data_IF_375301428810
#
_entry.id   IF_375301428810
#
_cell.length_a   1.000
_cell.length_b   1.000
_cell.length_c   1.000
_cell.angle_alpha   90.00
_cell.angle_beta   90.00
_cell.angle_gamma   90.00
#
_symmetry.space_group_name_H-M   'P 1'
#
loop_
_entity.id
_entity.type
_entity.pdbx_description
1 polymer ?
#
# COMPACT_ATOMS: atom_id res chain seq x y z
N UNK A 1 11.05 -52.17 48.03
CA UNK A 1 10.25 -51.64 47.00
C UNK A 1 8.80 -50.92 47.44
N UNK A 2 8.57 -51.88 48.27
CA UNK A 2 6.74 -51.54 48.91
C UNK A 2 6.72 -50.38 49.81
N UNK A 3 7.55 -49.95 50.46
CA UNK A 3 7.12 -48.81 51.75
C UNK A 3 7.32 -47.38 50.61
N UNK A 4 7.92 -47.18 49.77
CA UNK A 4 8.10 -45.83 49.21
C UNK A 4 6.88 -45.70 48.06
N UNK A 5 6.26 -46.74 48.02
CA UNK A 5 4.53 -46.40 47.16
C UNK A 5 3.66 -46.28 47.97
N UNK A 6 3.49 -46.34 49.12
CA UNK A 6 2.53 -46.10 50.50
C UNK A 6 2.32 -44.63 51.01
N UNK A 7 4.20 -44.42 50.79
CA UNK A 7 4.20 -42.95 51.54
C UNK A 7 3.66 -41.74 50.12
N UNK A 8 3.81 -42.35 49.25
CA UNK A 8 3.52 -41.03 47.88
C UNK A 8 2.29 -41.32 47.94
N UNK A 9 1.21 -41.84 48.47
CA UNK A 9 -0.34 -41.88 48.39
C UNK A 9 -1.01 -41.39 49.87
N UNK A 10 0.14 -41.67 50.93
CA UNK A 10 -0.29 -40.44 52.02
C UNK A 10 -0.50 -39.10 51.85
N UNK A 11 0.86 -38.70 50.98
CA UNK A 11 0.68 -37.26 51.06
C UNK A 11 -0.56 -36.28 49.72
N UNK A 12 -0.86 -37.08 48.80
CA UNK A 12 -2.12 -37.31 48.72
C UNK A 12 -3.25 -37.15 49.11
N UNK A 13 -3.37 -37.34 50.43
CA UNK A 13 -4.62 -37.36 51.08
C UNK A 13 -4.51 -36.44 52.31
N UNK A 14 -4.11 -35.76 52.48
CA UNK A 14 -3.70 -34.80 53.41
C UNK A 14 -3.86 -33.52 52.29
N UNK A 15 -4.83 -32.60 53.55
CA UNK A 15 -5.66 -31.39 53.17
C UNK A 15 -4.84 -30.21 53.76
N UNK A 16 -3.79 -30.50 54.62
CA UNK A 16 -3.38 -29.16 55.50
C UNK A 16 -1.93 -28.35 54.07
N UNK A 17 -1.54 -29.02 53.36
CA UNK A 17 -0.39 -28.11 52.55
C UNK A 17 -1.91 -27.92 51.28
N UNK A 18 -2.64 -28.44 51.11
CA UNK A 18 -3.51 -27.81 49.60
C UNK A 18 -3.69 -26.04 49.36
N UNK A 19 -3.45 -25.49 50.65
CA UNK A 19 -3.66 -23.96 50.46
C UNK A 19 -2.06 -23.25 49.73
N UNK A 20 -1.04 -23.99 50.47
CA UNK A 20 0.06 -23.44 49.81
C UNK A 20 0.16 -24.02 48.20
N UNK A 21 -0.08 -25.23 48.17
CA UNK A 21 -0.02 -25.74 46.79
C UNK A 21 -0.85 -24.92 46.03
N UNK A 22 -1.91 -24.13 46.12
CA UNK A 22 -3.18 -23.61 44.91
C UNK A 22 -2.54 -22.35 44.77
N UNK A 23 -1.64 -21.65 45.70
CA UNK A 23 -0.97 -20.49 45.86
C UNK A 23 0.08 -20.23 45.08
N UNK A 24 0.99 -21.26 44.82
CA UNK A 24 1.93 -21.10 44.45
C UNK A 24 1.75 -21.87 42.76
N UNK A 25 0.55 -22.46 42.65
CA UNK A 25 0.38 -22.31 41.02
C UNK A 25 -0.79 -21.13 40.56
N UNK A 26 -1.72 -20.38 41.92
CA UNK A 26 -1.78 -19.40 40.97
C UNK A 26 -1.12 -18.09 40.42
N UNK A 27 -0.05 -18.11 41.64
CA UNK A 27 0.84 -16.88 40.88
C UNK A 27 1.42 -17.12 39.65
N UNK A 28 2.01 -18.14 39.29
CA UNK A 28 2.78 -18.18 38.59
C UNK A 28 1.53 -18.12 37.01
N UNK A 29 0.47 -18.91 37.06
CA UNK A 29 -0.65 -19.15 36.25
C UNK A 29 -1.10 -17.16 35.63
N UNK A 30 -1.31 -16.48 36.62
CA UNK A 30 -1.77 -15.02 37.11
C UNK A 30 -0.48 -14.66 36.11
N UNK A 31 0.92 -14.68 36.44
CA UNK A 31 1.93 -14.31 35.89
C UNK A 31 1.94 -14.67 34.42
N UNK A 32 1.37 -15.59 33.68
CA UNK A 32 1.93 -16.44 32.46
C UNK A 32 0.48 -15.67 31.53
N UNK A 33 -0.46 -15.46 32.00
CA UNK A 33 -1.86 -14.64 31.58
C UNK A 33 -1.60 -13.28 31.41
N UNK A 34 -1.10 -12.65 32.01
CA UNK A 34 -0.79 -10.98 31.89
C UNK A 34 0.24 -11.07 31.11
N UNK A 35 1.31 -11.92 30.51
CA UNK A 35 2.47 -12.26 29.61
C UNK A 35 1.63 -12.32 28.54
N UNK A 36 0.67 -13.54 28.52
CA UNK A 36 0.37 -13.70 27.40
C UNK A 36 -1.01 -12.33 26.83
N UNK A 37 -1.25 -11.94 27.53
CA UNK A 37 -2.18 -10.59 27.19
C UNK A 37 -1.47 -9.47 26.85
N UNK A 38 -0.15 -9.19 27.27
CA UNK A 38 0.58 -8.61 26.93
C UNK A 38 1.04 -8.68 25.11
N UNK A 39 1.65 -10.12 24.91
CA UNK A 39 1.92 -10.42 23.78
C UNK A 39 0.52 -10.06 22.44
N UNK A 40 -0.51 -10.27 23.11
CA UNK A 40 -1.54 -9.98 22.35
C UNK A 40 -1.85 -8.33 22.28
N UNK A 41 -1.94 -7.49 22.69
CA UNK A 41 -1.87 -6.13 23.09
C UNK A 41 -0.31 -5.71 21.85
N UNK A 42 0.81 -6.22 21.95
CA UNK A 42 1.86 -6.09 20.89
C UNK A 42 1.51 -6.83 19.50
N UNK A 43 0.99 -7.46 19.52
CA UNK A 43 0.29 -7.93 18.19
C UNK A 43 0.04 -6.65 17.36
N UNK A 44 -1.57 -6.62 18.26
CA UNK A 44 -2.49 -6.22 17.59
C UNK A 44 -2.14 -3.83 17.44
N UNK A 45 -1.06 -3.70 18.22
CA UNK A 45 -0.33 -2.44 17.95
C UNK A 45 0.06 -2.72 16.92
N UNK A 46 0.98 -3.66 16.39
CA UNK A 46 1.93 -4.03 15.12
C UNK A 46 0.97 -3.84 14.01
N UNK A 47 -0.53 -4.38 13.86
CA UNK A 47 -1.69 -4.54 13.01
C UNK A 47 -2.17 -3.14 12.82
N UNK A 48 -1.91 -2.55 13.68
CA UNK A 48 -2.83 -0.72 13.48
C UNK A 48 -1.34 0.19 13.07
N UNK A 49 -0.65 -0.12 13.47
CA UNK A 49 0.72 0.59 12.73
C UNK A 49 0.78 0.23 11.57
N UNK A 50 0.73 -1.00 10.74
CA UNK A 50 0.75 -0.72 9.66
C UNK A 50 -0.57 -0.78 8.40
N UNK A 51 -1.28 -1.25 9.29
CA UNK A 51 -2.67 -0.47 8.49
C UNK A 51 -2.33 1.22 8.52
N UNK A 52 -2.52 1.79 9.31
CA UNK A 52 -2.08 3.64 9.39
C UNK A 52 -0.78 3.73 8.03
N UNK A 53 0.02 3.19 8.15
CA UNK A 53 1.43 2.46 7.34
C UNK A 53 0.42 3.28 5.79
N UNK A 54 0.06 1.80 5.39
CA UNK A 54 -0.79 1.27 4.22
C UNK A 54 -1.40 2.76 3.85
N UNK A 55 -2.40 3.06 4.63
CA UNK A 55 -2.95 4.39 4.49
C UNK A 55 -2.46 6.04 4.16
N UNK A 56 -1.53 5.85 4.88
CA UNK A 56 -0.60 7.16 4.61
C UNK A 56 0.21 6.97 3.12
N UNK A 57 0.58 5.69 3.23
CA UNK A 57 1.34 5.62 1.96
C UNK A 57 0.66 5.67 0.63
N UNK A 58 -0.53 4.80 0.57
CA UNK A 58 -1.74 5.07 -0.71
C UNK A 58 -1.83 5.97 -0.39
N UNK A 59 -2.45 7.18 0.26
CA UNK A 59 -2.65 8.62 0.24
C UNK A 59 -1.93 9.55 -0.28
N UNK A 60 -0.81 9.38 -0.12
CA UNK A 60 0.79 10.14 -0.29
C UNK A 60 0.89 10.07 -2.03
N UNK A 61 1.00 8.45 -2.17
CA UNK A 61 0.89 8.07 -3.85
C UNK A 61 -0.18 8.71 -4.63
N UNK A 62 -1.26 8.86 -3.85
CA UNK A 62 -3.07 9.85 -4.62
C UNK A 62 -2.55 10.94 -4.89
N UNK A 63 -2.56 11.27 -4.15
CA UNK A 63 -2.22 13.16 -4.16
C UNK A 63 -0.43 13.48 -5.03
N UNK A 64 0.19 12.85 -5.03
CA UNK A 64 1.17 12.68 -6.09
C UNK A 64 1.64 11.97 -7.30
N UNK A 65 -0.01 11.20 -7.61
CA UNK A 65 -0.02 10.73 -8.68
C UNK A 65 0.36 11.20 -10.29
N UNK A 66 -0.05 12.51 -9.81
CA UNK A 66 -0.40 13.90 -11.19
C UNK A 66 1.14 13.39 -11.84
N UNK A 67 2.59 13.94 -11.21
CA UNK A 67 3.43 13.91 -11.84
C UNK A 67 4.78 12.70 -11.41
N UNK A 68 5.70 12.17 -12.19
CA UNK A 68 6.55 10.77 -11.34
C UNK A 68 7.17 11.54 -10.88
N UNK A 69 8.01 13.03 -10.84
CA UNK A 69 9.40 13.28 -10.70
C UNK A 69 8.67 14.06 -9.14
N UNK A 70 7.53 14.03 -8.42
CA UNK A 70 7.05 14.62 -7.06
C UNK A 70 7.75 13.46 -6.42
N UNK A 71 8.52 13.65 -5.31
CA UNK A 71 8.90 13.00 -4.03
C UNK A 71 7.56 12.66 -3.50
N UNK A 72 7.14 11.35 -2.70
CA UNK A 72 6.54 11.15 -2.03
C UNK A 72 5.96 11.31 -0.86
N UNK A 73 7.08 11.79 -0.25
CA UNK A 73 6.72 12.14 1.40
C UNK A 73 6.18 14.09 1.51
N UNK A 74 7.44 14.84 0.40
CA UNK A 74 6.48 15.94 0.53
C UNK A 74 5.76 16.89 -0.51
N UNK A 75 5.49 15.97 -1.77
CA UNK A 75 4.57 16.29 -2.69
C UNK A 75 5.80 17.18 -3.81
N UNK A 76 6.95 17.44 -3.27
CA UNK A 76 7.55 18.82 -3.60
C UNK A 76 8.16 18.14 -5.12
N UNK A 77 8.43 19.28 -5.96
CA UNK A 77 9.31 18.70 -6.96
C UNK A 77 10.72 18.38 -6.69
N UNK A 78 11.70 16.93 -6.84
CA UNK A 78 13.20 16.97 -6.21
C UNK A 78 13.76 18.00 -7.09
N UNK A 79 13.91 19.02 -6.37
CA UNK A 79 14.47 20.35 -6.99
C UNK A 79 16.20 19.86 -5.97
N UNK A 80 16.91 18.82 -7.09
CA UNK A 80 17.68 18.53 -6.05
C UNK A 80 18.99 18.35 -6.91
N UNK A 81 19.84 19.91 -7.09
CA UNK A 81 21.11 19.78 -7.83
C UNK A 81 20.29 20.74 -8.94
N UNK A 82 21.08 21.97 -9.61
CA UNK A 82 20.81 22.69 -10.39
C UNK A 82 21.36 21.85 -12.11
N UNK A 83 21.10 20.60 -12.08
CA UNK A 83 20.91 20.03 -13.70
C UNK A 83 19.08 20.05 -13.63
N UNK A 84 18.83 20.42 -14.45
CA UNK A 84 17.33 20.39 -15.26
C UNK A 84 17.29 19.29 -15.98
N UNK A 85 17.25 18.13 -15.22
CA UNK A 85 18.26 16.87 -16.01
C UNK A 85 17.73 15.32 -15.41
N UNK A 86 17.17 15.65 -14.60
CA UNK A 86 15.77 14.22 -14.46
C UNK A 86 15.03 14.26 -15.42
N UNK A 87 15.27 13.46 -16.23
CA UNK A 87 14.31 13.61 -17.58
C UNK A 87 13.30 12.97 -17.00
N UNK A 88 12.59 12.13 -15.59
CA UNK A 88 11.84 11.69 -15.09
C UNK A 88 10.91 13.39 -14.93
N UNK A 89 10.80 14.77 -15.32
CA UNK A 89 10.45 15.51 -15.45
C UNK A 89 9.03 15.96 -15.87
N UNK A 90 9.00 15.10 -17.19
CA UNK A 90 7.95 15.49 -18.12
C UNK A 90 7.50 14.13 -18.53
N UNK A 91 6.05 14.05 -17.42
CA UNK A 91 4.86 13.38 -17.79
C UNK A 91 4.18 14.09 -18.74
N UNK A 92 4.47 14.22 -19.89
CA UNK A 92 4.18 14.70 -21.65
C UNK A 92 2.24 15.19 -21.45
N UNK A 93 2.13 16.37 -21.48
CA UNK A 93 0.82 17.17 -21.26
C UNK A 93 -0.88 16.14 -21.82
N UNK A 94 -0.46 15.12 -21.85
CA UNK A 94 -1.75 14.16 -22.21
C UNK A 94 -1.26 12.83 -21.63
N UNK A 95 -0.05 12.38 -21.35
CA UNK A 95 -0.06 11.38 -20.64
C UNK A 95 -1.00 10.55 -20.07
N UNK A 96 -2.02 10.63 -19.15
CA UNK A 96 -3.35 10.44 -19.24
C UNK A 96 -4.36 9.24 -19.96
N UNK A 97 -3.47 10.10 -21.41
CA UNK A 97 -4.76 9.38 -22.26
C UNK A 97 -3.50 8.08 -22.97
N UNK A 98 -2.38 8.43 -23.22
CA UNK A 98 -2.10 7.57 -23.86
C UNK A 98 -0.80 5.85 -23.10
N UNK A 99 -1.07 6.35 -21.45
CA UNK A 99 0.17 6.13 -20.48
C UNK A 99 -0.87 5.29 -19.21
N UNK A 100 -2.06 5.97 -19.16
CA UNK A 100 -2.69 5.80 -18.00
C UNK A 100 -3.35 3.98 -17.52
N UNK A 101 -2.65 3.23 -17.94
CA UNK A 101 -3.04 2.04 -17.95
C UNK A 101 -2.60 0.95 -16.64
N UNK A 102 -3.56 0.50 -15.94
CA UNK A 102 -3.31 -0.41 -14.80
C UNK A 102 -2.06 -1.31 -14.65
N UNK A 103 -1.23 -0.66 -13.48
CA UNK A 103 0.12 -1.21 -13.22
C UNK A 103 0.41 -1.79 -11.76
N UNK A 104 1.13 -2.78 -11.53
CA UNK A 104 1.18 -3.46 -10.56
C UNK A 104 3.04 -3.53 -10.55
N UNK A 105 3.19 -3.81 -9.08
CA UNK A 105 5.02 -3.14 -9.23
C UNK A 105 5.46 -4.86 -9.35
N UNK A 106 4.84 -6.15 -9.46
CA UNK A 106 5.28 -7.35 -10.08
C UNK A 106 5.33 -7.18 -11.48
N UNK A 107 4.58 -6.56 -12.59
CA UNK A 107 4.30 -6.82 -13.84
C UNK A 107 5.40 -6.16 -14.94
N UNK A 108 5.76 -6.58 -15.94
CA UNK A 108 6.54 -5.82 -16.75
C UNK A 108 6.60 -4.58 -17.63
N UNK A 109 6.96 -3.58 -17.51
CA UNK A 109 6.67 -2.17 -18.20
C UNK A 109 6.19 -2.77 -19.86
N UNK A 110 4.95 -1.87 -19.94
CA UNK A 110 3.72 -2.05 -21.34
C UNK A 110 3.84 -0.38 -21.91
N UNK A 111 3.81 -0.91 -22.79
CA UNK A 111 3.54 0.62 -23.73
C UNK A 111 2.71 1.45 -23.58
N UNK A 112 1.35 1.02 -23.22
CA UNK A 112 0.20 1.62 -22.19
C UNK A 112 0.19 1.93 -20.71
N UNK A 113 1.82 1.16 -19.94
CA UNK A 113 1.85 1.42 -18.63
C UNK A 113 3.21 1.80 -18.73
N UNK A 114 3.10 2.16 -18.89
CA UNK A 114 5.10 2.32 -19.17
C UNK A 114 5.26 4.03 -17.76
N UNK A 115 4.16 4.72 -18.16
CA UNK A 115 4.82 5.77 -17.12
C UNK A 115 4.08 5.21 -15.11
N UNK A 116 2.66 4.53 -15.70
CA UNK A 116 2.24 4.09 -14.20
C UNK A 116 3.16 3.35 -13.42
N UNK A 117 3.87 2.50 -14.53
CA UNK A 117 4.97 1.60 -14.17
C UNK A 117 6.29 2.07 -13.62
N UNK A 118 6.53 2.92 -14.15
CA UNK A 118 7.35 3.95 -13.58
C UNK A 118 6.91 4.90 -11.86
N UNK A 119 6.30 5.29 -12.48
CA UNK A 119 5.56 5.91 -10.51
C UNK A 119 5.55 5.23 -9.40
N UNK A 120 4.65 3.91 -9.98
CA UNK A 120 5.30 2.46 -8.91
C UNK A 120 6.40 1.98 -8.23
N UNK A 121 7.45 2.07 -9.64
CA UNK A 121 8.87 1.65 -9.07
C UNK A 121 9.80 2.81 -8.00
N UNK A 122 8.86 3.82 -8.33
CA UNK A 122 9.84 4.97 -7.74
C UNK A 122 8.95 4.74 -6.43
N UNK A 123 7.58 4.19 -5.98
CA UNK A 123 7.27 4.57 -4.75
C UNK A 123 7.58 2.58 -4.54
N UNK A 124 8.40 2.01 -5.06
CA UNK A 124 8.58 0.84 -4.42
C UNK A 124 10.03 1.23 -3.73
N UNK A 125 10.35 1.76 -4.55
CA UNK A 125 12.12 2.35 -3.97
C UNK A 125 12.28 2.64 -2.27
N UNK A 126 11.07 3.97 -2.59
CA UNK A 126 10.52 4.49 -1.28
C UNK A 126 9.62 3.78 0.23
N UNK A 127 9.21 2.10 -0.33
CA UNK A 127 9.03 1.57 0.77
C UNK A 127 10.12 0.49 1.09
N UNK A 128 11.07 0.69 0.30
CA UNK A 128 12.53 -0.29 0.83
C UNK A 128 13.21 0.61 1.35
N UNK A 129 13.21 1.62 1.66
CA UNK A 129 14.02 2.92 2.49
C UNK A 129 13.58 2.87 3.58
N UNK A 130 12.09 2.42 3.50
CA UNK A 130 11.29 2.61 4.97
C UNK A 130 11.32 1.44 5.40
N UNK A 131 11.90 0.47 4.90
CA UNK A 131 12.20 -1.20 5.44
C UNK A 131 11.15 -1.98 5.45
N UNK A 132 9.74 -1.75 4.67
CA UNK A 132 8.75 -2.50 4.37
C UNK A 132 8.19 -2.56 3.04
N UNK A 133 8.12 -4.16 2.76
CA UNK A 133 8.17 -5.32 1.85
C UNK A 133 6.49 -5.08 1.31
N UNK A 134 5.93 -5.19 0.52
CA UNK A 134 5.06 -4.83 -0.14
C UNK A 134 4.80 -4.48 -1.74
N UNK A 135 3.43 -4.68 -2.12
CA UNK A 135 3.03 -4.48 -3.07
C UNK A 135 2.10 -3.29 -3.72
N UNK A 136 2.56 -2.53 -4.54
CA UNK A 136 1.44 -1.64 -4.99
C UNK A 136 0.87 -1.48 -6.34
N UNK A 137 0.03 -1.44 -6.33
CA UNK A 137 -1.16 -1.40 -8.05
C UNK A 137 -1.78 -0.08 -8.26
N UNK A 138 -2.03 0.06 -9.07
CA UNK A 138 -3.06 0.66 -9.63
C UNK A 138 -3.55 0.51 -11.07
N UNK A 139 -4.78 0.41 -10.06
CA UNK A 139 -6.31 0.58 -11.39
C UNK A 139 -6.55 1.83 -12.05
N UNK A 140 -6.61 2.25 -13.32
CA UNK A 140 -7.21 3.08 -14.09
C UNK A 140 -8.96 3.05 -14.26
N UNK A 141 -9.00 3.96 -14.99
CA UNK A 141 -10.64 3.57 -15.40
C UNK A 141 -11.40 1.96 -15.00
N UNK A 142 -13.05 2.60 -14.28
CA UNK A 142 -13.72 3.60 -14.18
C UNK A 142 -13.28 4.70 -12.86
N UNK A 143 -12.60 3.76 -11.91
CA UNK A 143 -12.09 4.44 -10.55
C UNK A 143 -10.98 4.43 -10.46
N UNK A 144 -10.42 5.70 -10.44
CA UNK A 144 -8.81 5.02 -10.23
C UNK A 144 -8.34 4.97 -8.88
N UNK A 145 -7.68 4.22 -8.82
CA UNK A 145 -7.67 3.49 -6.93
C UNK A 145 -6.02 2.98 -7.39
N UNK A 146 -5.52 3.87 -5.77
CA UNK A 146 -3.81 2.99 -5.86
C UNK A 146 -4.52 1.84 -4.18
N UNK A 147 -3.79 0.86 -4.43
CA UNK A 147 -3.74 -0.74 -3.84
C UNK A 147 -2.53 -0.73 -3.22
N UNK A 148 -2.39 -0.74 -2.19
CA UNK A 148 -1.10 -0.79 -1.43
C UNK A 148 -1.02 -2.09 -0.39
N UNK A 149 -0.80 -2.97 -0.41
CA UNK A 149 -0.26 -4.03 0.20
C UNK A 149 0.84 -4.29 0.87
N UNK A 150 1.02 -3.81 2.50
CA UNK A 150 1.51 -4.44 2.58
C UNK A 150 2.27 -5.56 3.86
N UNK A 151 3.04 -6.38 4.34
CA UNK A 151 3.80 -7.13 4.53
C UNK A 151 4.38 -6.80 5.46
N UNK A 152 4.27 -7.42 7.13
CA UNK A 152 5.25 -7.67 7.52
C UNK A 152 5.71 -8.44 8.41
N UNK A 153 6.27 -9.21 9.22
CA UNK A 153 6.55 -10.79 10.19
C UNK A 153 7.20 -9.94 11.87
N UNK A 154 6.07 -10.83 12.03
CA UNK A 154 5.97 -9.97 13.54
C UNK A 154 6.79 -10.49 14.08
N UNK A 155 7.60 -11.86 13.54
CA UNK A 155 8.46 -12.91 14.70
C UNK A 155 9.44 -13.08 13.55
N UNK A 156 10.58 -12.66 13.05
CA UNK A 156 11.60 -13.18 11.86
C UNK A 156 12.36 -14.03 12.52
N UNK A 157 12.70 -14.77 13.70
CA UNK A 157 13.44 -15.52 14.10
C UNK A 157 12.66 -16.51 14.91
N UNK A 158 11.36 -16.68 15.12
CA UNK A 158 9.96 -17.38 16.17
C UNK A 158 8.94 -18.03 15.15
N UNK A 159 9.52 -19.50 14.26
CA UNK A 159 8.77 -20.26 13.70
C UNK A 159 7.80 -20.99 14.06
N UNK A 160 6.72 -21.00 14.67
CA UNK A 160 5.42 -21.68 14.86
C UNK A 160 4.46 -22.18 14.18
N UNK A 161 4.51 -23.29 13.82
CA UNK A 161 3.74 -24.10 12.66
C UNK A 161 2.63 -24.03 12.89
N UNK A 162 1.59 -23.46 13.80
CA UNK A 162 0.77 -23.10 14.35
C UNK A 162 0.16 -21.75 14.28
N UNK A 163 0.92 -20.63 14.02
CA UNK A 163 1.15 -19.24 14.29
C UNK A 163 1.48 -18.86 13.00
N UNK A 164 0.13 -18.29 12.04
CA UNK A 164 0.85 -17.45 11.10
C UNK A 164 2.06 -16.00 11.63
N UNK A 165 3.06 -16.30 10.76
CA UNK A 165 4.08 -15.42 11.36
C UNK A 165 3.87 -14.10 10.74
N UNK A 166 3.04 -13.78 10.18
CA UNK A 166 3.11 -12.62 8.78
C UNK A 166 1.58 -11.95 9.20
N UNK A 167 1.89 -10.22 9.22
CA UNK A 167 0.98 -9.58 9.27
C UNK A 167 0.50 -8.61 8.04
N UNK A 168 -0.76 -8.55 7.44
CA UNK A 168 -0.59 -8.02 6.16
C UNK A 168 -1.77 -6.32 6.07
N UNK A 169 -1.76 -5.97 5.68
CA UNK A 169 -2.19 -4.23 5.69
C UNK A 169 -2.62 -4.06 4.39
N UNK A 170 -3.88 -3.89 3.69
CA UNK A 170 -4.22 -3.07 2.46
C UNK A 170 -4.91 -1.79 2.85
N UNK A 171 -4.82 -1.08 2.03
CA UNK A 171 -5.28 0.11 1.72
C UNK A 171 -5.69 0.52 0.39
N UNK A 172 -6.40 1.02 0.04
CA UNK A 172 -7.05 1.87 -1.18
C UNK A 172 -7.17 3.45 -0.82
N UNK A 173 -6.55 3.99 -1.76
CA UNK A 173 -6.99 5.87 -2.17
C UNK A 173 -7.54 5.77 -3.42
N UNK A 174 -8.43 7.15 -3.08
CA UNK A 174 -8.53 7.70 -5.15
C UNK A 174 -7.74 8.32 -5.39
N UNK A 175 -7.53 8.16 -6.28
CA UNK A 175 -6.51 9.46 -7.26
C UNK A 175 -7.48 10.68 -7.69
N UNK A 176 -7.27 11.87 -7.35
CA UNK A 176 -7.91 13.02 -7.42
C UNK A 176 -7.23 14.09 -8.07
N UNK A 177 -7.09 14.18 -9.49
CA UNK A 177 -6.60 15.08 -10.22
C UNK A 177 -7.36 16.61 -10.44
N UNK A 178 -7.47 17.49 -10.42
CA UNK A 178 -8.58 18.42 -11.01
C UNK A 178 -7.83 19.18 -11.89
N UNK A 179 -6.95 19.23 -11.60
CA UNK A 179 -5.35 19.63 -13.05
C UNK A 179 -5.80 19.26 -14.06
N UNK A 180 -5.54 17.73 -14.14
CA UNK A 180 -5.58 17.21 -15.27
C UNK A 180 -7.27 17.20 -15.67
N UNK A 181 -7.94 16.72 -15.00
CA UNK A 181 -9.68 17.11 -15.24
C UNK A 181 -9.84 18.31 -16.48
N UNK A 182 -9.62 19.27 -16.05
CA UNK A 182 -9.97 20.75 -16.93
C UNK A 182 -8.84 21.08 -17.77
N UNK A 183 -7.72 20.24 -17.90
CA UNK A 183 -6.82 19.80 -19.19
C UNK A 183 -7.61 19.04 -20.50
N UNK A 184 -8.01 18.26 -19.96
CA UNK A 184 -8.76 17.12 -20.67
C UNK A 184 -10.04 17.79 -20.97
N UNK A 185 -10.78 18.45 -20.42
CA UNK A 185 -12.21 19.50 -20.95
C UNK A 185 -11.19 20.59 -21.56
N UNK A 186 -10.33 21.42 -21.89
CA UNK A 186 -9.91 22.15 -22.75
C UNK A 186 -9.49 21.44 -24.03
N UNK A 187 -8.64 20.41 -23.78
CA UNK A 187 -8.29 19.46 -24.86
C UNK A 187 -9.16 19.43 -25.85
N UNK A 188 -10.41 18.35 -24.95
CA UNK A 188 -12.10 18.62 -26.09
C UNK A 188 -12.22 19.15 -26.56
N UNK A 189 -12.91 20.71 -25.58
CA UNK A 189 -13.32 21.86 -26.49
C UNK A 189 -12.35 22.04 -27.31
N UNK A 190 -10.94 22.77 -27.44
CA UNK A 190 -10.12 22.85 -28.44
C UNK A 190 -10.54 21.94 -29.84
N UNK A 191 -10.56 20.69 -29.54
CA UNK A 191 -10.77 19.90 -31.10
C UNK A 191 -11.87 19.64 -31.39
N UNK A 192 -12.85 19.82 -30.78
CA UNK A 192 -14.47 20.42 -31.44
C UNK A 192 -14.57 20.89 -32.12
N UNK A 193 -13.85 22.84 -31.56
CA UNK A 193 -13.86 23.40 -32.10
C UNK A 193 -13.50 23.34 -33.58
N UNK A 194 -12.21 23.12 -33.54
CA UNK A 194 -10.72 22.67 -34.80
C UNK A 194 -11.43 21.43 -36.01
N UNK A 195 -12.62 20.73 -35.37
CA UNK A 195 -12.91 19.66 -35.59
C UNK A 195 -14.02 20.43 -36.84
N UNK A 196 -14.71 21.30 -36.42
CA UNK A 196 -16.08 21.70 -37.12
C UNK A 196 -15.38 22.76 -37.93
N UNK A 197 -14.91 23.94 -37.55
CA UNK A 197 -13.79 24.42 -38.55
C UNK A 197 -13.04 23.89 -39.82
N UNK A 198 -12.74 22.25 -39.77
CA UNK A 198 -12.06 21.76 -40.76
C UNK A 198 -13.54 21.11 -41.20
N UNK A 199 -14.68 21.19 -40.75
CA UNK A 199 -15.82 20.39 -41.44
C UNK A 199 -16.53 21.39 -42.58
N UNK A 200 -16.31 22.88 -42.15
CA UNK A 200 -17.15 23.94 -43.07
C UNK A 200 -16.00 23.90 -44.22
N UNK A 201 -14.85 24.15 -43.62
CA UNK A 201 -13.70 24.08 -45.11
C UNK A 201 -13.54 22.93 -45.84
N UNK A 202 -14.45 21.79 -45.75
CA UNK A 202 -14.81 20.41 -46.36
C UNK A 202 -15.93 21.20 -47.41
N UNK A 203 -17.22 21.11 -46.71
CA UNK A 203 -18.14 21.46 -47.10
C UNK A 203 -17.83 22.57 -48.27
N UNK A 204 -17.25 23.25 -47.69
CA UNK A 204 -17.31 24.32 -48.94
C UNK A 204 -16.15 23.86 -50.31
N UNK A 205 -15.14 22.90 -49.76
CA UNK A 205 -14.88 22.78 -51.54
C UNK A 205 -16.00 21.85 -51.88
N UNK A 206 -16.95 20.83 -51.00
CA UNK A 206 -17.68 20.05 -52.08
C UNK A 206 -18.66 20.42 -52.67
N UNK A 207 -18.98 21.82 -52.15
CA UNK A 207 -19.91 22.93 -52.83
C UNK A 207 -19.39 23.48 -54.29
N UNK A 208 -17.62 23.30 -53.98
CA UNK A 208 -17.37 24.18 -55.25
C UNK A 208 -17.26 23.16 -56.29
N UNK A 209 -16.98 21.49 -56.41
CA UNK A 209 -17.20 20.66 -56.93
C UNK A 209 -18.05 20.18 -57.39
N UNK A 210 -19.81 20.83 -57.11
CA UNK A 210 -20.68 20.48 -57.65
C UNK A 210 -21.42 21.68 -58.48
N UNK A 211 -20.76 22.73 -59.01
CA UNK A 211 -21.07 23.89 -59.90
C UNK A 211 -19.65 23.60 -60.92
#
# INVERSE_FOLDING_TARGET
MQCLKKQLFKIWKSEDGTYTLEATLIFPLIMFLTLLFLLVAVVQWQQAALNQNATIIAEQLAANWDVSAKEITTGNFALINNDFKDTRGDDGLYWRIFNDGAATSQEPASFFNGLSKEKIDVAMEYLHDKGVSGTISYSGLPARTITVKLNRDVFPKLHLPFLNSSISATSTAHVAEPVQFMRNIDMAIYYSKSIEENFKIFESFNKKKKK
#
